data_IF_204240798090
#
_entry.id   IF_204240798090
#
_cell.length_a   1.000
_cell.length_b   1.000
_cell.length_c   1.000
_cell.angle_alpha   90.00
_cell.angle_beta   90.00
_cell.angle_gamma   90.00
#
_symmetry.space_group_name_H-M   'P 1'
#
loop_
_entity.id
_entity.type
_entity.pdbx_description
1 polymer ?
#
# COMPACT_ATOMS: atom_id res chain seq x y z
N UNK A 1 25.11 -9.78 -21.70
CA UNK A 1 26.96 -9.26 -22.61
C UNK A 1 27.12 -7.86 -21.92
N UNK A 2 26.48 -7.33 -22.54
CA UNK A 2 26.25 -5.75 -22.31
C UNK A 2 26.09 -5.12 -20.58
N UNK A 3 25.17 -5.98 -19.49
CA UNK A 3 25.04 -6.39 -18.25
C UNK A 3 26.63 -6.35 -18.02
N UNK A 4 27.26 -7.46 -18.08
CA UNK A 4 28.28 -8.12 -17.38
C UNK A 4 29.71 -7.08 -18.01
N UNK A 5 29.36 -6.74 -18.89
CA UNK A 5 30.34 -5.90 -19.48
C UNK A 5 30.50 -4.10 -18.82
N UNK A 6 29.29 -3.74 -18.68
CA UNK A 6 28.94 -2.44 -17.92
C UNK A 6 29.40 -2.59 -16.12
N UNK A 7 29.29 -4.11 -15.79
CA UNK A 7 30.11 -4.75 -14.42
C UNK A 7 31.35 -4.14 -14.21
N UNK A 8 31.60 -5.04 -15.33
CA UNK A 8 33.45 -5.15 -15.76
C UNK A 8 33.86 -3.48 -15.78
N UNK A 9 33.49 -2.78 -16.48
CA UNK A 9 34.03 -1.44 -16.67
C UNK A 9 34.18 -0.57 -15.56
N UNK A 10 33.02 -1.06 -14.42
CA UNK A 10 32.77 -0.18 -13.21
C UNK A 10 33.49 -0.57 -11.71
N UNK A 11 34.13 -2.05 -11.81
CA UNK A 11 34.83 -2.52 -11.11
C UNK A 11 36.58 -2.82 -11.19
N UNK A 12 37.01 -2.30 -12.49
CA UNK A 12 38.19 -2.82 -13.47
C UNK A 12 39.71 -2.58 -12.62
N UNK A 13 39.27 -0.88 -11.60
CA UNK A 13 39.78 -0.28 -11.19
C UNK A 13 40.66 -1.41 -9.68
N UNK A 14 39.66 -1.90 -8.97
CA UNK A 14 39.01 -2.88 -8.00
C UNK A 14 40.18 -4.16 -8.30
N UNK A 15 40.07 -5.09 -9.40
CA UNK A 15 40.26 -6.04 -10.08
C UNK A 15 41.75 -5.89 -10.25
N UNK A 16 42.14 -4.57 -10.53
CA UNK A 16 43.84 -4.33 -11.01
C UNK A 16 44.54 -4.29 -9.78
N UNK A 17 43.97 -3.33 -8.52
CA UNK A 17 44.41 -3.30 -7.13
C UNK A 17 44.30 -4.74 -6.46
N UNK A 18 43.39 -5.34 -6.73
CA UNK A 18 43.39 -7.07 -6.52
C UNK A 18 44.13 -7.30 -6.80
N UNK A 19 44.38 -7.40 -7.90
CA UNK A 19 45.70 -8.40 -8.91
C UNK A 19 46.86 -8.13 -7.93
N UNK A 20 47.11 -6.95 -8.63
CA UNK A 20 48.22 -6.19 -7.65
C UNK A 20 49.07 -7.19 -6.07
N UNK A 21 47.34 -6.80 -5.20
CA UNK A 21 48.17 -7.09 -3.72
C UNK A 21 48.48 -8.77 -3.73
N UNK A 22 47.15 -9.54 -4.90
CA UNK A 22 47.38 -11.01 -4.74
C UNK A 22 48.86 -11.35 -5.06
N UNK A 23 49.48 -10.66 -6.29
CA UNK A 23 51.03 -10.53 -6.81
C UNK A 23 52.09 -10.52 -5.47
N UNK A 24 52.01 -9.18 -4.97
CA UNK A 24 52.78 -9.06 -3.72
C UNK A 24 52.65 -10.55 -2.45
N UNK A 25 51.79 -10.76 -2.10
CA UNK A 25 51.45 -11.71 -0.96
C UNK A 25 52.07 -13.22 -1.82
N UNK A 26 51.46 -13.79 -3.25
CA UNK A 26 52.17 -14.78 -3.25
C UNK A 26 52.95 -14.86 -4.43
N UNK A 27 53.86 -14.16 -4.91
CA UNK A 27 54.81 -14.44 -6.05
C UNK A 27 56.19 -13.83 -5.56
N UNK A 28 57.39 -14.69 -5.61
CA UNK A 28 58.63 -14.33 -4.96
C UNK A 28 58.69 -12.68 -5.72
N UNK A 29 59.55 -12.10 -4.25
CA UNK A 29 59.91 -11.21 -3.84
C UNK A 29 61.30 -10.45 -5.14
N UNK A 30 60.75 -9.63 -6.29
CA UNK A 30 61.24 -9.40 -7.28
C UNK A 30 61.22 -7.96 -7.44
N UNK A 31 62.56 -6.97 -7.91
CA UNK A 31 62.29 -5.25 -8.25
C UNK A 31 61.32 -4.86 -8.96
N UNK A 32 60.92 -5.96 -10.36
CA UNK A 32 59.74 -5.70 -11.22
C UNK A 32 58.69 -5.50 -10.65
N UNK A 33 58.58 -5.93 -9.42
CA UNK A 33 56.84 -6.42 -9.17
C UNK A 33 56.66 -4.78 -8.46
N UNK A 34 57.51 -3.95 -8.26
CA UNK A 34 57.97 -3.03 -7.29
C UNK A 34 57.48 -1.72 -8.52
N UNK A 35 58.32 -1.53 -9.78
CA UNK A 35 58.13 -0.91 -11.15
C UNK A 35 56.75 -1.25 -11.41
N UNK A 36 55.61 -2.53 -11.73
CA UNK A 36 54.89 -2.43 -12.35
C UNK A 36 53.63 -1.78 -11.12
N UNK A 37 53.78 -2.05 -9.84
CA UNK A 37 53.32 -1.22 -9.06
C UNK A 37 53.00 0.39 -9.10
N UNK A 38 54.30 1.13 -9.48
CA UNK A 38 54.51 2.12 -9.55
C UNK A 38 53.95 2.87 -10.87
N UNK A 39 53.93 1.63 -11.87
CA UNK A 39 53.21 1.83 -13.24
C UNK A 39 52.07 2.03 -13.20
N UNK A 40 51.50 1.09 -12.49
CA UNK A 40 49.40 1.55 -11.71
C UNK A 40 48.95 2.31 -11.40
N UNK A 41 49.93 2.83 -10.07
CA UNK A 41 49.37 4.38 -9.37
C UNK A 41 49.43 5.04 -10.45
N UNK A 42 50.73 5.83 -11.64
CA UNK A 42 50.68 6.27 -12.59
C UNK A 42 49.54 6.48 -13.24
N UNK A 43 49.24 5.02 -13.51
CA UNK A 43 48.20 4.95 -14.87
C UNK A 43 46.60 5.14 -13.99
N UNK A 44 46.59 4.80 -12.91
CA UNK A 44 45.07 5.38 -12.01
C UNK A 44 45.35 6.41 -11.81
N UNK A 45 46.46 7.60 -11.28
CA UNK A 45 46.10 9.15 -11.26
C UNK A 45 46.57 9.70 -12.19
N UNK A 46 46.67 8.81 -13.47
CA UNK A 46 46.67 9.54 -14.74
C UNK A 46 45.06 9.70 -15.62
N UNK A 47 44.51 8.26 -15.58
CA UNK A 47 42.89 8.01 -15.54
C UNK A 47 41.96 8.53 -14.90
N UNK A 48 42.50 9.11 -13.52
CA UNK A 48 41.41 10.10 -12.37
C UNK A 48 41.55 11.43 -13.32
N UNK A 49 42.52 11.92 -13.52
CA UNK A 49 42.88 13.17 -13.67
C UNK A 49 41.92 13.11 -14.92
N UNK A 50 42.03 12.35 -15.99
CA UNK A 50 41.05 12.57 -17.38
C UNK A 50 39.85 12.28 -17.31
N UNK A 51 39.53 11.30 -16.18
CA UNK A 51 38.18 11.15 -16.02
C UNK A 51 37.59 12.32 -15.61
N UNK A 52 38.27 13.25 -14.51
CA UNK A 52 37.34 13.76 -13.22
C UNK A 52 38.01 15.55 -13.79
N UNK A 53 38.87 15.68 -14.96
CA UNK A 53 39.11 16.77 -14.99
C UNK A 53 38.04 17.86 -15.50
N UNK A 54 36.90 17.88 -15.92
CA UNK A 54 35.56 18.71 -15.75
C UNK A 54 34.82 18.80 -14.33
N UNK A 55 35.20 17.99 -14.07
CA UNK A 55 34.35 18.05 -12.22
C UNK A 55 35.00 17.98 -10.81
N UNK A 56 34.51 18.44 -10.19
CA UNK A 56 35.49 18.81 -8.95
C UNK A 56 35.42 17.27 -7.85
N UNK A 57 36.48 16.50 -7.91
CA UNK A 57 36.65 15.69 -7.28
C UNK A 57 35.40 15.29 -6.18
N UNK A 58 35.37 16.46 -5.12
CA UNK A 58 34.21 16.18 -4.32
C UNK A 58 32.84 15.95 -4.83
N UNK A 59 32.43 16.61 -5.89
CA UNK A 59 31.38 15.97 -6.58
C UNK A 59 31.14 14.52 -7.25
N UNK A 60 32.62 14.24 -7.83
CA UNK A 60 32.26 12.49 -8.21
C UNK A 60 32.34 12.01 -6.65
N UNK A 61 32.81 12.00 -5.56
CA UNK A 61 32.85 11.59 -4.58
C UNK A 61 31.58 11.32 -4.15
N UNK A 62 30.45 12.43 -3.65
CA UNK A 62 29.50 12.64 -3.54
C UNK A 62 28.47 11.59 -4.17
N UNK A 63 28.89 11.70 -5.73
CA UNK A 63 27.65 10.89 -6.84
C UNK A 63 27.65 9.35 -6.54
N UNK A 64 29.06 9.18 -5.93
CA UNK A 64 29.70 7.54 -5.72
C UNK A 64 28.94 7.29 -4.20
N UNK A 65 29.14 8.07 -3.43
CA UNK A 65 28.38 7.96 -1.96
C UNK A 65 26.98 8.11 -2.24
N UNK A 66 26.54 8.99 -3.27
CA UNK A 66 25.04 8.69 -3.46
C UNK A 66 24.37 7.30 -3.92
N UNK A 67 24.71 6.98 -4.95
CA UNK A 67 24.73 5.27 -5.32
C UNK A 67 23.96 4.38 -4.39
N UNK A 68 24.23 4.63 -3.15
CA UNK A 68 24.03 3.79 -2.06
C UNK A 68 25.19 2.98 -1.51
N UNK A 69 24.56 1.71 -1.02
CA UNK A 69 25.54 0.81 -0.07
C UNK A 69 27.10 0.31 -1.05
N UNK A 70 26.67 -0.45 -2.19
CA UNK A 70 27.48 -0.58 -3.33
C UNK A 70 28.68 0.86 -3.63
N UNK A 71 28.31 1.60 -3.85
CA UNK A 71 29.12 2.96 -4.44
C UNK A 71 29.97 3.26 -2.86
N UNK A 72 29.62 2.88 -1.77
CA UNK A 72 30.34 3.63 -0.36
C UNK A 72 31.30 2.43 -0.36
N UNK A 73 31.02 0.70 -0.70
CA UNK A 73 31.40 -0.40 -0.68
C UNK A 73 32.81 -0.15 -1.41
N UNK A 74 32.05 0.00 -2.59
CA UNK A 74 33.30 0.48 -3.76
C UNK A 74 34.74 1.11 -3.14
N UNK A 75 33.81 2.34 -2.62
CA UNK A 75 35.01 3.18 -2.46
C UNK A 75 35.79 2.73 -1.46
N UNK A 76 35.68 2.56 -0.47
CA UNK A 76 36.31 1.80 0.68
C UNK A 76 37.00 0.92 0.54
N UNK A 77 36.39 0.00 -0.21
CA UNK A 77 37.78 -1.06 -0.74
C UNK A 77 38.66 -0.90 -1.80
N UNK A 78 37.89 0.65 -2.39
CA UNK A 78 39.33 0.65 -3.38
C UNK A 78 40.33 1.47 -2.76
N UNK A 79 40.20 2.31 -1.83
CA UNK A 79 41.09 2.94 -0.66
C UNK A 79 41.93 1.93 -0.22
N UNK A 80 41.19 1.07 0.86
CA UNK A 80 41.79 0.28 1.64
C UNK A 80 42.78 -0.80 0.40
N UNK A 81 42.71 -1.24 -0.63
CA UNK A 81 43.63 -2.09 -1.44
C UNK A 81 44.45 -0.73 -1.68
N UNK A 82 44.40 0.15 -1.98
CA UNK A 82 45.43 1.81 -2.71
C UNK A 82 46.88 1.04 -1.49
N UNK A 83 45.96 1.27 -0.43
CA UNK A 83 46.87 1.66 1.38
C UNK A 83 47.78 0.88 1.44
N UNK A 84 46.96 -0.84 1.26
CA UNK A 84 47.37 -1.95 1.75
C UNK A 84 48.74 -2.85 0.43
N UNK A 85 48.45 -1.77 -1.02
CA UNK A 85 49.44 -2.36 -2.28
C UNK A 85 50.75 -1.50 -1.77
N UNK A 86 50.00 -0.17 -1.26
CA UNK A 86 51.62 0.91 -1.14
C UNK A 86 52.06 0.26 0.05
N UNK A 87 51.46 0.18 1.62
CA UNK A 87 52.14 -0.74 2.52
C UNK A 87 53.10 -2.32 2.19
N UNK A 88 52.43 -3.10 1.47
CA UNK A 88 52.97 -4.56 1.09
C UNK A 88 54.36 -3.91 0.06
N UNK A 89 54.24 -3.05 -0.97
CA UNK A 89 55.42 -2.66 -1.96
C UNK A 89 56.43 -1.94 -0.83
N UNK A 90 56.23 -1.14 0.09
CA UNK A 90 57.04 -1.10 1.07
C UNK A 90 57.66 -2.41 1.72
N UNK A 91 57.39 -3.17 2.32
CA UNK A 91 57.55 -4.47 2.57
C UNK A 91 58.97 -5.25 1.79
N UNK A 92 58.25 -4.94 0.68
CA UNK A 92 59.10 -5.82 -0.43
C UNK A 92 60.64 -5.25 -0.88
N UNK A 93 59.95 -3.50 -0.26
CA UNK A 93 61.63 -2.78 -1.19
C UNK A 93 62.46 -3.18 0.32
N UNK A 94 62.03 -3.58 1.41
CA UNK A 94 62.73 -3.83 2.91
C UNK A 94 63.50 -5.33 2.79
N UNK A 95 63.02 -6.10 1.60
CA UNK A 95 64.18 -7.54 1.57
C UNK A 95 62.61 -8.57 2.46
N UNK A 96 61.65 -7.79 2.72
CA UNK A 96 60.30 -8.31 3.45
C UNK A 96 59.27 -9.12 2.59
N UNK A 97 58.36 -9.51 2.38
CA UNK A 97 57.44 -10.39 1.59
C UNK A 97 56.28 -9.53 1.86
N UNK A 98 55.39 -9.39 0.99
CA UNK A 98 53.92 -8.92 0.71
C UNK A 98 53.18 -9.51 1.71
N UNK A 99 53.58 -10.95 2.13
CA UNK A 99 52.47 -11.64 3.30
C UNK A 99 52.86 -11.28 4.72
N UNK A 100 53.63 -10.50 4.99
CA UNK A 100 53.91 -9.81 5.93
C UNK A 100 52.96 -8.82 6.44
N UNK A 101 52.81 -7.87 5.52
CA UNK A 101 51.86 -6.93 5.20
C UNK A 101 50.24 -7.66 5.30
N UNK A 102 49.68 -8.56 5.01
CA UNK A 102 49.14 -9.24 5.20
C UNK A 102 48.78 -9.97 6.56
N UNK A 103 50.05 -10.42 7.50
CA UNK A 103 49.88 -11.11 8.62
C UNK A 103 49.63 -9.97 9.49
N UNK A 104 50.16 -8.87 9.03
CA UNK A 104 50.05 -7.59 10.15
C UNK A 104 48.90 -7.09 9.92
N UNK A 105 47.91 -6.93 8.70
CA UNK A 105 46.44 -6.43 8.78
C UNK A 105 45.57 -7.61 9.50
N UNK A 106 46.04 -8.87 9.44
CA UNK A 106 44.91 -9.72 9.63
C UNK A 106 44.80 -9.99 11.23
N UNK A 107 46.16 -9.38 12.21
CA UNK A 107 46.80 -9.69 13.54
C UNK A 107 45.51 -9.37 14.32
N UNK A 108 44.93 -8.45 14.28
CA UNK A 108 44.05 -7.49 15.33
C UNK A 108 42.43 -9.00 15.48
N UNK A 109 42.35 -9.41 14.10
CA UNK A 109 41.31 -10.52 14.01
C UNK A 109 41.94 -12.11 14.42
N UNK A 110 43.02 -12.39 14.65
CA UNK A 110 43.31 -13.74 14.77
C UNK A 110 44.40 -13.44 16.08
N UNK A 111 44.59 -12.41 16.62
CA UNK A 111 45.22 -11.99 18.04
C UNK A 111 46.34 -12.34 17.86
N UNK A 112 47.17 -12.80 17.08
CA UNK A 112 48.67 -13.15 16.82
C UNK A 112 49.37 -11.79 17.14
N UNK A 113 50.37 -12.00 17.87
CA UNK A 113 51.12 -11.02 18.13
C UNK A 113 52.59 -11.15 17.01
N UNK A 114 52.60 -9.84 16.28
CA UNK A 114 53.31 -9.68 14.97
C UNK A 114 54.70 -9.25 15.91
N UNK A 115 55.84 -9.37 15.31
CA UNK A 115 57.32 -9.71 15.69
C UNK A 115 57.60 -8.24 15.43
N UNK A 116 57.44 -7.26 16.15
CA UNK A 116 58.09 -6.32 15.73
C UNK A 116 59.56 -5.90 16.17
N UNK A 117 60.29 -5.67 14.91
CA UNK A 117 61.73 -5.23 15.30
C UNK A 117 61.65 -3.35 15.28
N UNK A 118 62.50 -3.04 16.23
CA UNK A 118 62.56 -1.85 16.37
C UNK A 118 62.77 -0.33 15.31
N UNK A 119 63.47 -0.84 14.66
CA UNK A 119 63.76 -0.17 13.09
C UNK A 119 62.45 -0.06 12.02
N UNK A 120 61.49 -1.36 12.05
CA UNK A 120 60.65 -1.43 11.11
C UNK A 120 59.17 -1.63 11.87
N UNK A 121 58.97 -1.17 13.00
CA UNK A 121 57.57 -1.02 13.66
C UNK A 121 56.83 0.03 13.67
N UNK A 122 57.05 1.00 12.72
CA UNK A 122 56.22 1.93 12.16
C UNK A 122 54.51 1.39 11.52
N UNK A 123 55.38 0.50 10.78
CA UNK A 123 54.70 -0.40 9.19
C UNK A 123 53.69 -1.31 9.66
N UNK A 124 54.18 -2.05 10.71
CA UNK A 124 53.49 -3.25 11.49
C UNK A 124 52.01 -2.46 12.35
N UNK A 125 52.46 -1.76 13.07
CA UNK A 125 51.34 -0.50 13.77
C UNK A 125 50.68 -0.22 12.84
N UNK A 126 50.88 0.29 11.21
CA UNK A 126 50.33 1.62 10.44
C UNK A 126 49.23 0.13 9.94
N UNK A 127 49.53 -1.06 9.77
CA UNK A 127 48.40 -2.23 9.16
C UNK A 127 48.02 -2.50 10.32
N UNK A 128 48.51 -2.97 11.46
CA UNK A 128 47.55 -3.54 12.46
C UNK A 128 45.88 -2.22 12.86
N UNK A 129 46.58 -0.85 12.71
CA UNK A 129 45.36 -0.25 13.03
C UNK A 129 44.67 0.29 12.31
N UNK A 130 45.08 -0.12 10.67
CA UNK A 130 44.18 -0.06 9.58
C UNK A 130 43.17 -1.70 9.64
N UNK A 131 43.83 -2.29 9.87
CA UNK A 131 43.22 -3.67 10.15
C UNK A 131 42.06 -3.61 11.19
N UNK A 132 42.24 -2.72 12.69
CA UNK A 132 41.02 -2.43 13.43
C UNK A 132 40.11 -1.36 12.70
N UNK A 133 40.33 -0.14 11.71
CA UNK A 133 39.48 0.38 11.17
C UNK A 133 38.82 -0.15 10.51
N UNK A 134 39.29 -1.27 9.12
CA UNK A 134 38.96 -1.87 8.49
C UNK A 134 37.54 -2.86 9.02
N UNK A 135 37.76 -3.62 9.98
CA UNK A 135 37.37 -4.80 10.77
C UNK A 135 35.93 -3.91 11.16
N UNK A 136 36.31 -3.20 12.20
CA UNK A 136 35.80 -2.96 13.51
C UNK A 136 34.40 -1.83 12.00
N UNK A 137 35.40 -0.65 11.63
CA UNK A 137 34.61 0.73 11.28
C UNK A 137 33.13 0.19 9.79
N UNK A 138 34.25 -0.56 8.74
CA UNK A 138 33.85 -0.90 7.38
C UNK A 138 32.46 -1.98 7.65
N UNK A 139 33.44 -3.15 8.50
CA UNK A 139 32.18 -4.11 8.51
C UNK A 139 30.86 -3.50 9.31
N UNK A 140 30.96 -3.31 10.68
CA UNK A 140 30.18 -2.86 11.60
C UNK A 140 29.29 -1.76 10.95
N UNK A 141 29.93 -0.63 10.58
CA UNK A 141 29.09 0.36 10.11
C UNK A 141 28.57 -0.18 8.77
N UNK A 142 28.74 -0.89 7.71
CA UNK A 142 27.96 -1.33 6.82
C UNK A 142 26.99 -2.31 6.98
N UNK A 143 27.05 -3.37 8.16
CA UNK A 143 26.04 -4.00 8.38
C UNK A 143 25.24 -3.05 9.00
N UNK A 144 25.05 -1.91 10.14
CA UNK A 144 24.17 -1.57 10.16
C UNK A 144 23.59 -0.74 9.64
N UNK A 145 24.09 -0.11 8.39
CA UNK A 145 23.26 0.37 7.31
C UNK A 145 23.18 -0.02 6.37
N UNK A 146 23.26 -1.07 6.60
CA UNK A 146 22.16 -2.04 6.15
C UNK A 146 20.84 -2.53 6.30
N UNK A 147 20.99 -2.89 7.73
CA UNK A 147 19.92 -3.01 8.59
C UNK A 147 18.84 -1.41 8.58
N UNK A 148 19.72 -0.61 8.48
CA UNK A 148 18.77 0.93 8.92
C UNK A 148 17.93 0.89 7.38
N UNK A 149 18.42 1.00 6.31
CA UNK A 149 17.85 1.07 5.24
C UNK A 149 17.00 -0.06 5.29
N UNK A 150 16.92 -1.09 5.44
CA UNK A 150 16.05 -2.44 5.68
C UNK A 150 14.69 -1.98 6.43
N UNK A 151 15.15 -1.64 7.47
CA UNK A 151 14.27 -0.83 8.55
C UNK A 151 12.86 0.38 8.02
N UNK A 152 14.22 1.32 7.23
CA UNK A 152 13.67 2.77 6.76
C UNK A 152 12.49 1.86 5.62
N UNK A 153 13.07 1.15 4.45
CA UNK A 153 12.51 0.63 3.76
C UNK A 153 10.67 -0.01 3.70
N UNK A 154 10.84 -0.66 5.34
CA UNK A 154 10.24 -1.44 6.11
C UNK A 154 9.35 -0.48 6.57
N UNK A 155 9.46 0.82 7.18
CA UNK A 155 9.07 1.79 7.16
C UNK A 155 8.03 2.39 6.86
N UNK A 156 8.62 2.79 5.56
CA UNK A 156 8.35 3.96 4.68
C UNK A 156 7.58 2.79 3.63
N UNK A 157 7.30 1.73 3.54
CA UNK A 157 6.20 0.92 2.52
C UNK A 157 7.31 0.25 1.23
N UNK A 158 8.51 0.47 1.41
CA UNK A 158 9.51 0.59 -0.07
C UNK A 158 9.84 -1.27 -0.19
N UNK A 159 10.12 -2.16 1.28
CA UNK A 159 10.21 -3.05 0.90
C UNK A 159 9.83 -3.88 -0.05
N UNK A 160 9.78 -5.31 -1.18
CA UNK A 160 9.53 -6.18 -1.97
C UNK A 160 9.35 -6.95 -1.72
N UNK A 161 8.42 -8.30 -0.83
CA UNK A 161 8.16 -9.80 -0.50
C UNK A 161 8.10 -10.72 -2.06
N UNK A 162 8.16 -11.22 -2.30
CA UNK A 162 8.52 -12.28 -3.07
C UNK A 162 7.84 -13.12 -3.12
N UNK A 163 6.75 -14.15 -3.60
CA UNK A 163 6.69 -15.31 -2.89
C UNK A 163 5.73 -15.43 -1.96
N UNK A 164 4.47 -14.46 -2.30
CA UNK A 164 3.59 -14.42 -1.51
C UNK A 164 2.80 -15.37 -1.82
N UNK A 165 1.86 -15.72 -1.04
CA UNK A 165 0.63 -16.47 -1.70
C UNK A 165 -0.72 -16.96 -0.83
N UNK A 166 -1.65 -17.20 -1.44
CA UNK A 166 -2.67 -17.26 -0.40
C UNK A 166 -3.05 -16.12 0.22
N UNK A 167 -3.24 -14.70 0.17
CA UNK A 167 -2.74 -13.70 0.51
C UNK A 167 -4.34 -12.72 -0.12
N UNK A 168 -4.48 -11.60 0.71
CA UNK A 168 -5.48 -10.80 0.59
C UNK A 168 -4.85 -9.20 0.15
N UNK A 169 -5.38 -8.57 -1.14
CA UNK A 169 -4.94 -7.60 -1.02
C UNK A 169 -5.78 -6.33 -1.41
N UNK A 170 -5.31 -5.06 -0.99
CA UNK A 170 -6.76 -4.05 -0.16
C UNK A 170 -5.48 -2.83 -1.59
N UNK A 171 -6.09 -2.65 -2.06
CA UNK A 171 -5.80 -0.82 -2.79
C UNK A 171 -6.95 -0.01 -2.45
N UNK A 172 -5.62 0.91 -2.04
CA UNK A 172 -6.18 2.37 -1.55
C UNK A 172 -6.70 2.41 0.35
N UNK A 173 -6.52 3.55 0.84
CA UNK A 173 -6.58 2.96 1.94
C UNK A 173 -7.35 4.58 2.27
N UNK A 174 -8.63 4.19 3.47
CA UNK A 174 -9.68 5.06 4.10
C UNK A 174 -10.64 4.47 5.19
N UNK A 175 -11.57 5.01 5.35
CA UNK A 175 -12.28 4.17 6.44
C UNK A 175 -12.55 3.00 6.66
N UNK A 176 -13.38 2.30 5.27
CA UNK A 176 -13.78 1.37 5.33
C UNK A 176 -12.29 0.24 5.37
N UNK A 177 -11.20 0.57 5.27
CA UNK A 177 -9.99 -0.44 5.46
C UNK A 177 -9.81 -1.23 6.48
N UNK A 178 -10.35 -0.63 7.69
CA UNK A 178 -9.71 -1.03 9.24
C UNK A 178 -11.40 -1.88 8.71
N UNK A 179 -12.58 -1.67 9.46
CA UNK A 179 -13.55 -2.75 8.82
C UNK A 179 -13.58 -4.13 7.95
N UNK A 180 -13.08 -3.89 6.71
CA UNK A 180 -12.56 -4.73 6.17
C UNK A 180 -11.98 -5.63 6.24
N UNK A 181 -10.59 -5.46 7.04
CA UNK A 181 -9.51 -6.12 7.61
C UNK A 181 -10.15 -6.68 8.78
N UNK A 182 -10.81 -6.50 9.79
CA UNK A 182 -11.56 -6.65 11.31
C UNK A 182 -12.42 -7.79 10.70
N UNK A 183 -13.37 -7.64 9.40
CA UNK A 183 -13.94 -9.03 8.62
C UNK A 183 -13.45 -10.22 8.18
N UNK A 184 -12.40 -9.77 7.61
CA UNK A 184 -11.34 -10.87 7.09
C UNK A 184 -10.75 -11.86 7.87
N UNK A 185 -10.37 -10.81 9.37
CA UNK A 185 -10.10 -11.47 10.42
C UNK A 185 -10.94 -13.01 11.06
N UNK A 186 -12.52 -12.14 10.78
CA UNK A 186 -13.57 -12.80 11.43
C UNK A 186 -13.51 -14.03 10.91
N UNK A 187 -13.28 -14.37 9.51
CA UNK A 187 -13.35 -14.98 8.68
C UNK A 187 -12.55 -16.41 8.91
N UNK A 188 -11.21 -16.14 9.59
CA UNK A 188 -10.26 -17.28 9.88
C UNK A 188 -10.14 -17.31 11.71
N UNK A 189 -11.36 -17.72 11.90
CA UNK A 189 -11.80 -17.49 13.83
C UNK A 189 -10.93 -18.74 14.08
N UNK A 190 -10.58 -19.93 13.72
CA UNK A 190 -10.07 -20.84 13.93
C UNK A 190 -8.45 -21.26 13.36
N UNK A 191 -8.17 -20.20 12.48
CA UNK A 191 -6.37 -20.69 11.95
C UNK A 191 -5.87 -18.99 11.80
N UNK A 192 -4.54 -19.45 11.16
CA UNK A 192 -3.74 -18.07 10.80
C UNK A 192 -4.31 -17.25 10.05
N UNK A 193 -4.46 -15.90 9.99
CA UNK A 193 -5.03 -15.12 9.16
C UNK A 193 -3.98 -15.32 7.93
N UNK A 194 -4.32 -15.48 6.78
CA UNK A 194 -3.35 -14.85 5.87
C UNK A 194 -2.52 -13.20 5.60
N UNK A 195 -1.95 -12.99 5.17
CA UNK A 195 -0.78 -11.85 5.20
C UNK A 195 -2.03 -10.54 3.93
N UNK A 196 -2.65 -9.73 4.66
CA UNK A 196 -3.03 -8.80 3.77
C UNK A 196 -2.14 -7.79 3.71
N UNK A 197 -1.92 -7.27 1.84
CA UNK A 197 -1.45 -6.46 1.43
C UNK A 197 -1.74 -5.35 1.59
N UNK A 198 -1.44 -3.79 2.03
CA UNK A 198 -2.15 -2.68 0.88
C UNK A 198 -1.36 -1.79 0.51
N UNK A 199 -1.73 -1.83 -0.84
CA UNK A 199 -1.01 -0.70 -1.47
C UNK A 199 -1.76 0.68 -1.21
N UNK A 200 -1.05 1.75 -1.20
CA UNK A 200 -1.27 3.05 -0.19
C UNK A 200 -0.26 4.25 -0.97
N UNK A 201 -0.92 5.14 -1.62
CA UNK A 201 -0.41 6.55 -1.56
C UNK A 201 0.00 7.11 -0.79
N UNK A 202 -0.92 7.29 0.44
CA UNK A 202 -0.74 7.83 1.71
C UNK A 202 0.67 7.82 2.21
N UNK A 203 0.80 8.06 3.47
CA UNK A 203 1.98 7.99 4.70
C UNK A 203 1.84 6.97 5.64
N UNK A 204 2.72 5.96 5.15
CA UNK A 204 2.62 4.44 5.63
C UNK A 204 2.96 4.28 7.12
N UNK A 205 3.91 4.97 7.59
CA UNK A 205 3.68 5.37 9.33
C UNK A 205 2.51 5.51 9.85
N UNK A 206 1.82 6.51 9.49
CA UNK A 206 0.38 6.93 10.01
C UNK A 206 -0.19 5.52 9.69
N UNK A 207 -0.78 5.21 8.81
CA UNK A 207 -1.78 4.07 8.31
C UNK A 207 -1.33 2.55 9.36
N UNK A 208 0.34 2.60 9.53
CA UNK A 208 0.58 1.49 10.04
C UNK A 208 0.53 1.40 11.23
N UNK A 209 0.45 2.90 12.33
CA UNK A 209 -0.01 3.64 13.38
C UNK A 209 -1.34 3.54 13.79
N UNK A 210 -2.72 3.54 13.19
CA UNK A 210 -4.02 3.66 12.51
C UNK A 210 -4.17 1.85 12.92
N UNK A 211 -3.53 1.35 12.14
CA UNK A 211 -3.70 -0.14 12.02
C UNK A 211 -3.54 -0.94 13.85
N UNK A 212 -2.27 -0.41 14.00
CA UNK A 212 -1.94 -0.88 15.32
C UNK A 212 -2.79 -0.51 16.08
N UNK A 213 -2.87 0.89 16.24
CA UNK A 213 -4.32 1.10 17.67
C UNK A 213 -5.47 0.20 17.56
N UNK A 214 -6.22 0.32 16.01
CA UNK A 214 -7.23 -0.33 16.10
C UNK A 214 -7.70 -2.27 16.01
N UNK A 215 -6.26 -2.92 15.54
CA UNK A 215 -6.01 -4.07 15.55
C UNK A 215 -4.65 -4.39 15.51
N UNK A 216 -4.07 -4.57 16.92
CA UNK A 216 -3.02 -5.13 17.31
C UNK A 216 -2.45 -6.20 16.69
N UNK A 217 -3.53 -6.97 16.78
CA UNK A 217 -3.13 -8.66 16.52
C UNK A 217 -2.82 -9.02 15.10
N UNK A 218 -3.60 -8.23 14.07
CA UNK A 218 -3.14 -8.22 12.76
C UNK A 218 -1.97 -7.20 11.94
N UNK A 219 -1.57 -6.46 12.77
CA UNK A 219 -0.12 -6.02 12.14
C UNK A 219 0.37 -6.69 11.78
N UNK A 220 0.73 -7.59 12.77
CA UNK A 220 1.97 -8.72 11.87
C UNK A 220 1.71 -9.58 10.85
N UNK A 221 0.43 -9.68 10.56
CA UNK A 221 -0.04 -10.09 8.98
C UNK A 221 -0.40 -8.98 7.94
N UNK A 222 0.07 -8.08 8.06
CA UNK A 222 -0.13 -6.89 7.37
C UNK A 222 0.99 -6.44 7.18
N UNK A 223 1.33 -6.45 5.88
CA UNK A 223 2.13 -5.67 4.81
C UNK A 223 1.68 -4.48 4.24
N UNK A 224 2.20 -3.25 4.11
CA UNK A 224 1.92 -2.03 3.48
C UNK A 224 2.64 -1.42 2.25
N UNK A 225 2.69 -1.29 1.14
CA UNK A 225 3.29 -0.59 0.20
C UNK A 225 3.21 0.73 -0.14
N UNK A 226 4.02 1.54 -0.24
CA UNK A 226 3.99 2.96 -0.68
C UNK A 226 3.88 2.75 -2.45
N UNK A 227 3.30 3.29 -3.01
CA UNK A 227 3.39 3.52 -4.54
C UNK A 227 1.82 4.07 -5.37
N UNK A 228 1.87 4.33 -6.14
CA UNK A 228 0.89 4.68 -7.32
C UNK A 228 -0.23 3.76 -7.50
N UNK A 229 -1.84 3.72 -7.34
CA UNK A 229 -2.85 2.76 -7.23
C UNK A 229 -2.51 2.40 -8.44
N UNK A 230 -2.49 2.97 -9.45
CA UNK A 230 -2.81 2.85 -11.00
C UNK A 230 -1.69 2.40 -11.61
N UNK A 231 -0.31 2.11 -11.43
CA UNK A 231 0.83 1.90 -11.87
C UNK A 231 0.99 0.52 -11.91
N UNK A 232 0.78 -0.15 -12.82
CA UNK A 232 1.20 -0.91 -13.54
C UNK A 232 2.50 -2.23 -12.63
N UNK A 233 3.52 -1.46 -12.58
CA UNK A 233 4.46 -1.79 -12.33
C UNK A 233 4.37 -1.91 -10.71
N UNK A 234 3.76 -1.44 -10.04
CA UNK A 234 3.42 -1.54 -8.33
C UNK A 234 2.54 -2.85 -8.42
N UNK A 235 1.34 -2.94 -9.10
CA UNK A 235 0.20 -3.60 -9.02
C UNK A 235 1.17 -4.83 -9.18
N UNK A 236 2.22 -4.93 -9.74
CA UNK A 236 2.57 -6.69 -10.25
C UNK A 236 3.80 -6.83 -8.77
N UNK A 237 3.91 -5.80 -7.87
CA UNK A 237 4.42 -5.96 -6.40
C UNK A 237 3.65 -6.83 -5.85
N UNK A 238 2.79 -6.35 -5.78
CA UNK A 238 1.35 -7.40 -5.31
C UNK A 238 1.11 -8.85 -5.06
N UNK A 239 1.86 -9.40 -5.93
CA UNK A 239 1.82 -10.67 -6.36
C UNK A 239 0.27 -11.18 -6.57
N UNK A 240 -0.36 -10.58 -7.71
CA UNK A 240 -1.72 -10.56 -7.69
C UNK A 240 -2.10 -11.54 -7.98
N UNK A 241 -0.98 -12.72 -8.98
CA UNK A 241 -1.08 -13.84 -9.74
C UNK A 241 -1.23 -15.33 -8.39
N UNK A 242 -1.00 -15.01 -7.25
CA UNK A 242 -0.89 -15.87 -6.42
C UNK A 242 -1.56 -15.52 -4.94
N UNK A 243 -2.17 -14.26 -5.49
CA UNK A 243 -3.40 -13.47 -4.30
C UNK A 243 -4.65 -14.31 -4.16
N UNK A 244 -5.70 -14.75 -3.00
CA UNK A 244 -6.81 -15.21 -2.84
C UNK A 244 -8.23 -14.38 -3.07
N UNK A 245 -7.79 -12.82 -2.81
CA UNK A 245 -8.85 -12.03 -3.43
C UNK A 245 -8.29 -10.17 -3.19
N UNK A 246 -8.96 -9.59 -4.04
CA UNK A 246 -8.43 -8.50 -4.33
C UNK A 246 -9.79 -7.56 -3.66
N UNK A 247 -9.10 -6.57 -3.61
CA UNK A 247 -10.15 -5.33 -2.50
C UNK A 247 -9.44 -3.88 -3.31
N UNK A 248 -10.56 -3.16 -4.22
CA UNK A 248 -10.37 -1.95 -4.51
C UNK A 248 -10.65 -1.04 -4.42
N UNK A 249 -10.28 -0.27 -3.33
CA UNK A 249 -11.05 0.50 -2.13
C UNK A 249 -10.57 1.87 -3.31
N UNK A 250 -9.89 2.03 -3.37
CA UNK A 250 -9.36 3.62 -3.96
C UNK A 250 -8.67 4.46 -2.96
N UNK A 251 -8.56 5.82 -2.65
CA UNK A 251 -8.55 7.05 -1.94
C UNK A 251 -8.77 8.28 -2.67
N UNK A 252 -8.92 8.99 -1.65
CA UNK A 252 -9.96 10.66 -1.74
C UNK A 252 -10.92 10.38 -1.25
N UNK A 253 -11.46 11.09 -1.43
CA UNK A 253 -12.95 11.78 -1.99
C UNK A 253 -13.26 12.40 -3.37
N UNK A 254 -14.60 11.83 -3.94
CA UNK A 254 -14.89 12.87 -5.25
C UNK A 254 -14.80 11.85 -6.64
N UNK A 255 -15.51 12.48 -7.54
CA UNK A 255 -16.00 12.18 -8.62
C UNK A 255 -15.02 11.13 -9.68
N UNK A 256 -13.76 11.41 -9.49
CA UNK A 256 -12.43 10.63 -9.72
C UNK A 256 -12.61 9.02 -9.37
N UNK A 257 -12.40 8.81 -8.15
CA UNK A 257 -12.36 7.73 -7.38
C UNK A 257 -12.81 6.48 -7.91
N UNK A 258 -14.21 6.50 -8.55
CA UNK A 258 -14.73 5.38 -9.37
C UNK A 258 -14.05 5.18 -10.55
N UNK A 259 -13.61 5.85 -10.86
CA UNK A 259 -13.11 5.88 -12.09
C UNK A 259 -11.43 5.12 -12.24
N UNK A 260 -10.96 5.87 -11.21
CA UNK A 260 -9.20 5.39 -10.32
C UNK A 260 -9.94 3.92 -10.55
N UNK A 261 -10.53 2.99 -9.48
CA UNK A 261 -10.91 2.03 -8.93
C UNK A 261 -11.20 1.25 -10.42
N UNK A 262 -12.10 1.38 -11.07
CA UNK A 262 -12.26 0.61 -13.15
C UNK A 262 -11.24 0.37 -13.39
N UNK A 263 -10.46 1.60 -13.30
CA UNK A 263 -8.76 1.67 -14.34
C UNK A 263 -8.22 0.45 -13.80
N UNK A 264 -7.56 0.91 -12.34
CA UNK A 264 -7.22 -0.39 -11.61
C UNK A 264 -7.36 -1.59 -11.57
N UNK A 265 -8.57 -2.01 -12.08
CA UNK A 265 -9.81 -3.44 -11.67
C UNK A 265 -9.12 -3.81 -13.29
N UNK A 266 -9.10 -2.94 -14.22
CA UNK A 266 -8.45 -3.40 -15.57
C UNK A 266 -7.11 -3.80 -16.01
N UNK A 267 -6.41 -2.70 -15.30
CA UNK A 267 -4.44 -3.67 -15.10
C UNK A 267 -4.54 -4.70 -15.01
N UNK A 268 -5.47 -4.94 -13.28
CA UNK A 268 -5.26 -6.17 -12.61
C UNK A 268 -5.67 -7.63 -13.62
N UNK A 269 -7.03 -6.94 -14.44
CA UNK A 269 -7.48 -8.44 -14.98
C UNK A 269 -6.41 -8.68 -16.39
N UNK A 270 -5.86 -7.14 -16.81
CA UNK A 270 -4.55 -7.52 -17.90
C UNK A 270 -3.70 -8.45 -17.34
N UNK A 271 -3.24 -7.84 -15.87
CA UNK A 271 -1.81 -8.82 -15.35
C UNK A 271 -2.39 -9.75 -15.54
N UNK A 272 -3.35 -10.06 -14.87
CA UNK A 272 -3.82 -12.14 -14.65
C UNK A 272 -4.01 -12.90 -15.83
N UNK A 273 -4.41 -11.98 -16.90
CA UNK A 273 -4.39 -12.50 -18.45
C UNK A 273 -3.08 -13.00 -19.02
N UNK A 274 -1.99 -12.41 -18.66
CA UNK A 274 -0.46 -13.07 -18.62
C UNK A 274 -0.55 -14.61 -18.44
N UNK A 275 -1.05 -14.58 -17.47
CA UNK A 275 -0.76 -16.08 -16.29
C UNK A 275 -1.87 -16.89 -16.69
N UNK A 276 -1.77 -18.28 -17.18
CA UNK A 276 -2.64 -18.99 -16.97
C UNK A 276 -2.79 -19.55 -15.03
N UNK A 277 -4.14 -18.79 -14.51
CA UNK A 277 -4.63 -19.30 -13.30
C UNK A 277 -5.66 -19.19 -12.90
N UNK A 278 -6.06 -19.70 -11.63
CA UNK A 278 -7.53 -19.59 -10.99
C UNK A 278 -8.02 -18.49 -10.99
N UNK A 279 -9.73 -18.68 -11.26
CA UNK A 279 -10.31 -17.35 -11.19
C UNK A 279 -10.52 -16.54 -9.88
N UNK A 280 -9.95 -15.17 -9.91
CA UNK A 280 -9.34 -13.87 -8.72
C UNK A 280 -10.72 -13.42 -8.48
N UNK A 281 -11.01 -13.21 -7.23
CA UNK A 281 -12.35 -12.37 -7.01
C UNK A 281 -11.56 -11.03 -6.95
N UNK A 282 -11.94 -9.94 -7.54
CA UNK A 282 -11.53 -8.75 -7.36
C UNK A 282 -13.07 -7.80 -6.91
N UNK A 283 -13.26 -7.56 -5.67
CA UNK A 283 -13.99 -6.56 -5.41
C UNK A 283 -13.77 -5.00 -5.42
N UNK A 284 -14.54 -4.28 -6.19
CA UNK A 284 -14.56 -3.40 -6.42
C UNK A 284 -14.75 -1.72 -5.94
N UNK A 285 -14.96 -1.03 -4.95
CA UNK A 285 -16.03 0.22 -4.89
C UNK A 285 -16.04 1.15 -5.60
N UNK A 286 -17.71 1.20 -5.53
CA UNK A 286 -17.81 2.60 -6.36
C UNK A 286 -18.93 3.43 -4.76
N UNK A 287 -18.40 5.01 -5.30
CA UNK A 287 -18.76 5.83 -4.62
C UNK A 287 -20.18 6.21 -4.86
N UNK A 288 -20.80 6.16 -5.84
CA UNK A 288 -21.86 6.76 -6.89
C UNK A 288 -22.48 6.00 -7.16
N UNK A 289 -23.83 6.25 -6.66
CA UNK A 289 -24.95 5.07 -7.24
C UNK A 289 -25.19 4.65 -8.64
N UNK A 290 -25.14 5.85 -9.63
CA UNK A 290 -25.08 5.54 -10.79
C UNK A 290 -23.66 5.29 -11.93
N UNK A 291 -22.27 4.91 -10.76
CA UNK A 291 -21.20 4.51 -11.48
C UNK A 291 -21.45 2.90 -11.21
N UNK A 292 -22.07 2.43 -10.09
CA UNK A 292 -22.28 1.32 -9.50
C UNK A 292 -23.00 0.48 -10.54
N UNK A 293 -24.37 0.92 -10.21
CA UNK A 293 -25.39 0.68 -11.32
C UNK A 293 -25.17 0.39 -12.43
N UNK A 294 -24.61 1.01 -13.10
CA UNK A 294 -23.85 0.86 -14.96
C UNK A 294 -22.89 -0.30 -14.99
N UNK A 295 -22.38 -0.24 -14.03
CA UNK A 295 -21.02 -1.27 -14.01
C UNK A 295 -21.80 -2.67 -14.17
N UNK A 296 -22.81 -2.67 -12.69
CA UNK A 296 -23.26 -4.06 -12.38
C UNK A 296 -24.32 -4.59 -13.39
N UNK A 297 -24.94 -3.43 -14.15
CA UNK A 297 -25.59 -4.00 -15.54
C UNK A 297 -24.59 -4.53 -16.51
N UNK A 298 -23.31 -4.05 -16.80
CA UNK A 298 -22.68 -4.51 -17.91
C UNK A 298 -21.95 -6.24 -16.90
N UNK A 299 -21.92 -6.13 -15.51
CA UNK A 299 -20.89 -7.47 -15.30
C UNK A 299 -21.93 -8.43 -15.25
N UNK A 300 -23.36 -8.26 -13.97
CA UNK A 300 -24.03 -9.21 -14.17
C UNK A 300 -24.88 -10.42 -15.13
N UNK A 301 -25.04 -10.03 -16.28
CA UNK A 301 -25.10 -10.51 -17.18
C UNK A 301 -24.18 -11.68 -17.99
N UNK A 302 -22.89 -11.67 -17.59
CA UNK A 302 -21.34 -11.72 -17.93
C UNK A 302 -21.54 -13.04 -17.00
N UNK A 303 -21.87 -13.05 -15.77
CA UNK A 303 -21.83 -14.29 -15.02
C UNK A 303 -22.85 -15.60 -15.10
N UNK A 304 -24.09 -14.74 -15.40
CA UNK A 304 -24.99 -15.68 -15.61
C UNK A 304 -24.52 -16.61 -17.05
N UNK A 305 -23.57 -16.02 -18.14
CA UNK A 305 -23.90 -16.56 -19.32
C UNK A 305 -22.40 -16.87 -19.87
N UNK A 306 -21.36 -16.85 -19.28
CA UNK A 306 -19.91 -16.99 -19.47
C UNK A 306 -19.54 -18.17 -18.72
N UNK A 307 -19.50 -19.09 -19.88
CA UNK A 307 -18.74 -20.65 -19.51
C UNK A 307 -17.86 -20.08 -20.29
N UNK A 308 -17.39 -19.19 -20.38
CA UNK A 308 -15.88 -18.70 -21.23
C UNK A 308 -14.78 -18.88 -20.75
N UNK A 309 -14.22 -19.89 -20.86
CA UNK A 309 -12.94 -20.72 -20.19
C UNK A 309 -12.11 -19.81 -19.99
N UNK A 310 -11.82 -18.34 -20.41
CA UNK A 310 -10.89 -17.72 -20.26
C UNK A 310 -11.14 -16.70 -19.68
N UNK A 311 -11.96 -16.55 -18.65
CA UNK A 311 -12.15 -15.12 -17.44
C UNK A 311 -11.20 -15.89 -16.78
N UNK A 312 -9.83 -15.20 -16.09
CA UNK A 312 -9.21 -15.56 -15.00
C UNK A 312 -9.34 -14.21 -13.96
N UNK A 313 -10.38 -13.09 -14.05
CA UNK A 313 -10.92 -12.36 -12.92
C UNK A 313 -12.49 -12.18 -13.15
N UNK A 314 -13.14 -12.60 -11.59
CA UNK A 314 -14.04 -12.44 -11.51
C UNK A 314 -14.60 -11.01 -10.83
N UNK A 315 -15.15 -9.63 -11.94
CA UNK A 315 -15.24 -8.44 -11.44
C UNK A 315 -16.41 -8.77 -10.02
N UNK A 316 -16.43 -8.19 -9.12
CA UNK A 316 -17.30 -7.56 -8.00
C UNK A 316 -17.62 -5.95 -7.10
N UNK A 317 -18.76 -5.86 -8.35
CA UNK A 317 -18.73 -4.15 -7.75
C UNK A 317 -19.39 -4.02 -6.42
N UNK A 318 -19.37 -3.28 -5.46
CA UNK A 318 -19.96 -2.85 -4.65
C UNK A 318 -19.92 -1.43 -4.25
N UNK A 319 -20.70 -0.99 -3.74
CA UNK A 319 -21.38 0.26 -3.27
C UNK A 319 -21.45 0.41 -1.85
N UNK A 320 -20.81 0.70 -1.19
CA UNK A 320 -20.13 1.32 0.18
C UNK A 320 -21.64 1.62 1.26
N UNK A 321 -22.32 2.71 0.78
CA UNK A 321 -23.26 3.21 1.16
C UNK A 321 -24.34 2.14 1.10
N UNK A 322 -24.90 1.51 0.10
CA UNK A 322 -26.22 0.59 -0.30
C UNK A 322 -25.72 -0.36 0.21
N UNK A 323 -24.91 -1.17 1.25
CA UNK A 323 -24.31 -1.63 2.21
C UNK A 323 -24.67 -1.41 3.40
N UNK A 324 -24.39 -0.31 4.06
CA UNK A 324 -24.07 -0.20 4.96
C UNK A 324 -25.79 0.42 5.23
N UNK A 325 -26.68 1.12 4.26
CA UNK A 325 -28.12 1.41 4.42
C UNK A 325 -29.02 -0.12 4.55
N UNK A 326 -28.28 -0.95 3.82
CA UNK A 326 -29.56 -2.48 3.68
C UNK A 326 -28.58 -3.07 5.22
N UNK A 327 -27.88 -2.64 5.85
CA UNK A 327 -27.03 -3.23 7.53
C UNK A 327 -28.19 -2.57 8.66
N UNK A 328 -28.58 -1.21 8.36
CA UNK A 328 -28.88 -0.19 9.52
C UNK A 328 -30.14 -0.35 9.29
N UNK A 329 -31.05 -0.68 8.03
CA UNK A 329 -31.80 -1.31 7.82
C UNK A 329 -32.55 -2.64 8.11
N UNK A 330 -31.66 -3.77 8.25
CA UNK A 330 -31.72 -4.74 9.10
C UNK A 330 -31.69 -4.91 10.57
N UNK A 331 -31.07 -3.85 11.13
CA UNK A 331 -30.44 -3.85 12.46
C UNK A 331 -31.59 -3.17 13.04
N UNK A 332 -32.26 -1.84 12.68
CA UNK A 332 -32.68 -0.58 13.49
C UNK A 332 -34.04 -0.70 12.81
N UNK A 333 -34.02 -0.51 11.72
CA UNK A 333 -35.70 -0.41 11.23
C UNK A 333 -36.76 -1.40 11.37
N UNK A 334 -36.38 -2.53 10.34
CA UNK A 334 -36.98 -3.69 9.96
C UNK A 334 -38.11 -4.32 11.79
N UNK A 335 -36.54 -4.30 12.96
CA UNK A 335 -37.26 -4.71 14.06
C UNK A 335 -38.69 -3.89 14.52
N UNK A 336 -38.45 -2.30 13.90
CA UNK A 336 -39.36 -1.75 14.50
C UNK A 336 -40.72 -1.39 13.87
N UNK A 337 -40.91 -2.18 12.63
CA UNK A 337 -41.95 -2.13 11.49
C UNK A 337 -42.85 -3.56 11.73
N UNK A 338 -42.01 -4.53 12.37
CA UNK A 338 -42.48 -6.16 13.02
C UNK A 338 -43.78 -6.00 12.92
N UNK A 339 -43.99 -5.08 13.89
CA UNK A 339 -45.86 -4.83 14.12
C UNK A 339 -47.27 -4.62 12.80
N UNK A 340 -45.92 -4.28 11.70
CA UNK A 340 -46.83 -4.17 10.63
C UNK A 340 -46.71 -5.62 9.52
N UNK A 341 -46.09 -6.11 9.66
CA UNK A 341 -45.48 -7.43 8.40
C UNK A 341 -46.42 -8.25 8.57
N UNK A 342 -46.43 -8.73 7.14
CA UNK A 342 -47.74 -9.59 6.90
C UNK A 342 -47.35 -11.19 7.80
N UNK A 343 -48.44 -11.57 8.79
CA UNK A 343 -48.63 -12.67 9.61
C UNK A 343 -48.12 -12.40 11.53
N UNK A 344 -47.90 -11.37 11.44
CA UNK A 344 -47.19 -10.48 12.24
C UNK A 344 -47.90 -9.09 12.95
N UNK A 345 -48.79 -8.67 11.95
CA UNK A 345 -49.65 -7.32 12.37
C UNK A 345 -50.65 -7.75 13.62
N UNK A 346 -49.93 -6.43 14.19
CA UNK A 346 -50.24 -6.43 15.62
C UNK A 346 -50.96 -5.23 15.67
N UNK A 347 -50.58 -4.09 15.29
CA UNK A 347 -50.94 -2.58 14.93
C UNK A 347 -51.58 -2.39 13.83
N UNK A 348 -52.72 -2.58 13.28
CA UNK A 348 -52.97 -2.23 11.36
C UNK A 348 -53.25 -1.30 11.28
N UNK A 349 -53.86 -0.26 12.44
CA UNK A 349 -53.74 1.09 12.22
C UNK A 349 -52.80 2.32 12.54
N UNK A 350 -51.36 1.72 12.24
CA UNK A 350 -50.21 2.92 12.27
C UNK A 350 -49.34 2.72 11.31
N UNK A 351 -48.92 3.74 11.01
CA UNK A 351 -48.28 4.00 9.52
C UNK A 351 -47.01 4.09 10.12
N UNK A 352 -45.86 4.28 9.18
CA UNK A 352 -44.67 4.41 9.85
C UNK A 352 -44.06 5.77 8.68
N UNK A 353 -43.68 6.64 9.51
CA UNK A 353 -42.91 8.11 9.20
C UNK A 353 -41.40 7.75 9.40
N UNK A 354 -40.64 7.65 8.07
CA UNK A 354 -39.29 8.00 7.86
C UNK A 354 -39.05 9.11 7.43
N UNK A 355 -38.19 9.72 8.45
CA UNK A 355 -37.66 11.22 8.05
C UNK A 355 -35.77 10.72 7.95
N UNK A 356 -35.85 11.36 6.77
CA UNK A 356 -34.29 11.06 6.39
C UNK A 356 -33.60 13.07 6.49
N UNK A 357 -32.59 13.20 7.06
CA UNK A 357 -31.95 14.65 7.42
C UNK A 357 -30.62 14.48 6.47
N UNK A 358 -30.56 14.97 5.46
CA UNK A 358 -29.21 15.15 4.25
C UNK A 358 -29.47 13.87 3.17
N UNK A 359 -29.36 14.69 1.95
CA UNK A 359 -29.55 13.83 1.01
C UNK A 359 -28.20 13.77 -0.04
N UNK A 360 -27.19 13.64 0.88
CA UNK A 360 -25.79 13.12 0.72
C UNK A 360 -25.85 11.36 -0.08
N UNK A 361 -24.57 10.96 -0.47
CA UNK A 361 -24.70 9.65 -0.78
C UNK A 361 -25.11 8.45 0.00
N UNK A 362 -25.23 8.92 1.56
CA UNK A 362 -25.54 7.53 2.65
C UNK A 362 -27.03 8.00 2.68
N UNK A 363 -27.72 9.32 2.55
CA UNK A 363 -28.94 10.03 2.61
C UNK A 363 -29.78 8.93 1.16
N UNK A 364 -28.82 9.35 0.23
CA UNK A 364 -29.79 8.66 -0.78
C UNK A 364 -29.82 7.17 -1.12
N UNK A 365 -28.49 6.95 -0.46
CA UNK A 365 -29.03 4.71 -0.13
C UNK A 365 -29.80 4.46 0.68
N UNK A 366 -29.97 5.24 1.99
CA UNK A 366 -30.98 5.11 2.58
C UNK A 366 -32.44 5.17 2.21
N UNK A 367 -32.74 6.23 1.56
CA UNK A 367 -33.99 6.69 0.82
C UNK A 367 -34.32 5.79 -0.31
N UNK A 368 -33.23 4.77 -1.13
CA UNK A 368 -33.54 3.82 -2.29
C UNK A 368 -33.85 2.85 -1.71
N UNK A 369 -33.49 2.10 -0.22
CA UNK A 369 -33.69 1.26 0.10
C UNK A 369 -35.03 1.14 1.15
N UNK A 370 -35.48 2.66 1.38
CA UNK A 370 -36.70 2.76 2.01
C UNK A 370 -37.95 2.39 0.90
N UNK A 371 -37.82 2.80 -0.40
CA UNK A 371 -38.46 2.46 -1.05
C UNK A 371 -38.52 1.08 -1.78
N UNK A 372 -37.69 0.34 -1.20
CA UNK A 372 -37.76 -1.39 -1.45
C UNK A 372 -38.38 -2.13 -0.16
N UNK A 373 -38.64 -1.40 0.96
CA UNK A 373 -38.82 -2.03 2.02
C UNK A 373 -39.61 -1.79 2.70
N UNK A 374 -39.93 -0.85 2.55
CA UNK A 374 -40.94 0.05 3.55
C UNK A 374 -42.69 0.27 2.59
N UNK A 375 -43.27 -1.13 2.51
CA UNK A 375 -44.10 -1.50 1.76
C UNK A 375 -44.94 -2.23 2.60
N UNK A 376 -46.05 -2.06 3.14
CA UNK A 376 -46.86 -3.20 4.66
C UNK A 376 -48.26 -2.74 3.90
N UNK A 377 -48.84 -4.24 4.74
CA UNK A 377 -50.30 -4.76 3.83
C UNK A 377 -51.19 -4.19 4.39
N UNK A 378 -51.23 -3.51 5.45
CA UNK A 378 -51.95 -2.49 6.20
C UNK A 378 -52.61 -0.92 5.08
N UNK A 379 -51.74 -1.28 4.32
CA UNK A 379 -51.99 -0.04 3.26
C UNK A 379 -53.30 -0.26 2.25
N UNK A 380 -54.25 0.73 2.45
CA UNK A 380 -55.72 0.11 1.82
C UNK A 380 -55.84 1.23 0.82
N UNK A 381 -55.77 0.84 -0.46
CA UNK A 381 -55.35 1.96 -1.69
C UNK A 381 -56.73 2.65 -2.21
N UNK A 382 -58.20 2.01 -1.25
CA UNK A 382 -59.27 2.56 -1.43
C UNK A 382 -59.40 3.38 -0.46
N UNK A 383 -59.27 3.78 0.72
CA UNK A 383 -59.22 5.01 0.77
C UNK A 383 -58.15 5.84 1.29
N UNK A 384 -57.14 5.24 1.11
CA UNK A 384 -55.47 6.00 0.49
C UNK A 384 -54.77 5.87 2.35
N UNK A 385 -55.52 5.12 3.60
CA UNK A 385 -55.01 5.46 4.68
C UNK A 385 -53.83 4.38 5.23
N UNK A 386 -52.98 4.93 5.80
CA UNK A 386 -51.99 4.06 6.65
C UNK A 386 -50.82 3.84 4.92
N UNK A 387 -50.56 4.91 4.55
CA UNK A 387 -49.54 4.90 3.91
C UNK A 387 -48.23 5.54 4.63
N UNK A 388 -47.17 4.63 4.11
CA UNK A 388 -45.63 4.78 4.75
C UNK A 388 -45.13 6.31 4.38
N UNK A 389 -44.81 7.37 5.05
CA UNK A 389 -44.46 8.59 5.09
C UNK A 389 -42.92 8.32 4.47
N UNK A 390 -42.26 9.00 3.95
CA UNK A 390 -41.03 9.43 3.87
C UNK A 390 -40.30 10.81 3.61
N UNK A 391 -39.75 11.34 4.56
CA UNK A 391 -39.80 13.19 4.50
C UNK A 391 -38.23 13.01 4.26
N UNK A 392 -37.67 13.65 3.07
CA UNK A 392 -36.33 14.08 3.42
C UNK A 392 -36.12 15.55 3.28
N UNK A 393 -35.11 15.71 3.69
CA UNK A 393 -34.71 17.23 5.04
C UNK A 393 -33.49 17.48 4.23
N UNK A 394 -33.48 18.61 3.48
CA UNK A 394 -31.33 18.64 3.24
C UNK A 394 -32.40 19.94 2.86
N UNK A 395 -30.83 20.91 2.68
CA UNK A 395 -30.63 23.05 2.64
C UNK A 395 -30.62 22.97 1.24
N UNK A 396 -30.31 22.25 0.42
CA UNK A 396 -29.92 22.04 -0.69
C UNK A 396 -30.99 21.22 -1.77
N UNK A 397 -32.13 21.21 -1.39
CA UNK A 397 -32.92 20.11 -2.02
C UNK A 397 -33.75 20.88 -2.99
N UNK A 398 -33.58 21.91 -3.20
CA UNK A 398 -34.06 22.66 -4.77
C UNK A 398 -32.78 22.42 -5.84
N UNK A 399 -31.60 21.60 -5.09
CA UNK A 399 -30.87 21.12 -6.74
C UNK A 399 -30.78 19.43 -6.59
N UNK A 400 -30.81 18.93 -5.58
CA UNK A 400 -30.88 17.87 -5.40
C UNK A 400 -32.08 16.94 -6.03
N UNK A 401 -32.88 17.43 -5.62
CA UNK A 401 -34.46 16.46 -6.01
C UNK A 401 -34.50 16.50 -7.75
N UNK A 402 -34.29 17.79 -8.38
CA UNK A 402 -34.52 17.37 -10.15
C UNK A 402 -33.49 16.28 -10.35
N UNK A 403 -32.34 16.15 -9.62
CA UNK A 403 -31.15 15.48 -10.13
C UNK A 403 -31.71 13.60 -9.43
N UNK A 404 -32.15 13.54 -8.61
CA UNK A 404 -32.66 12.12 -7.80
C UNK A 404 -34.50 11.76 -8.99
N UNK A 405 -35.13 12.94 -9.00
CA UNK A 405 -36.40 12.73 -10.22
C UNK A 405 -35.49 12.42 -11.61
N UNK A 406 -34.49 12.90 -12.37
CA UNK A 406 -33.84 12.64 -13.50
C UNK A 406 -33.45 11.23 -13.72
N UNK A 407 -33.28 10.71 -12.73
CA UNK A 407 -32.62 9.24 -12.43
C UNK A 407 -33.73 8.34 -11.81
N UNK A 408 -34.23 8.57 -11.25
CA UNK A 408 -35.52 7.87 -10.87
C UNK A 408 -36.92 7.88 -11.00
N UNK A 409 -37.32 7.91 -12.58
CA UNK A 409 -38.89 8.46 -13.17
C UNK A 409 -39.92 8.41 -12.51
N UNK A 410 -39.76 6.68 -12.20
CA UNK A 410 -40.95 6.06 -11.47
C UNK A 410 -40.91 5.89 -10.24
N UNK A 411 -40.47 7.02 -9.46
CA UNK A 411 -40.32 7.01 -7.88
C UNK A 411 -41.16 7.80 -7.45
N UNK A 412 -42.13 8.77 -8.34
CA UNK A 412 -43.87 9.15 -7.95
C UNK A 412 -44.69 8.16 -7.85
N UNK A 413 -44.45 7.34 -8.75
CA UNK A 413 -45.55 6.14 -9.34
C UNK A 413 -46.21 4.90 -8.45
N UNK A 414 -45.09 5.45 -6.83
CA UNK A 414 -45.46 3.96 -5.84
C UNK A 414 -46.86 4.41 -5.11
N UNK A 415 -47.75 3.70 -4.85
CA UNK A 415 -48.87 4.07 -4.61
C UNK A 415 -49.32 4.27 -2.73
N UNK A 416 -48.18 3.42 -2.38
CA UNK A 416 -48.06 2.95 -0.88
C UNK A 416 -47.74 3.41 -0.32
N UNK A 417 -46.53 4.74 -0.48
CA UNK A 417 -45.69 5.33 -0.49
C UNK A 417 -45.69 6.67 -0.42
N UNK A 418 -46.01 7.90 0.38
CA UNK A 418 -45.73 9.50 0.38
C UNK A 418 -44.43 9.73 0.30
N UNK A 419 -43.95 10.73 -0.33
CA UNK A 419 -42.38 10.80 -0.44
C UNK A 419 -42.96 12.91 0.01
N UNK A 420 -42.15 13.44 0.94
CA UNK A 420 -42.07 14.73 0.86
C UNK A 420 -40.35 15.25 0.97
N UNK A 421 -40.37 15.75 0.12
CA UNK A 421 -39.20 17.00 -0.24
C UNK A 421 -39.48 17.71 0.52
N UNK A 422 -38.33 18.05 2.03
CA UNK A 422 -38.32 19.90 1.99
C UNK A 422 -37.20 20.74 2.13
N UNK A 423 -36.90 21.18 1.61
CA UNK A 423 -35.65 22.20 1.61
C UNK A 423 -35.88 22.93 2.99
N UNK A 424 -35.55 22.92 3.43
CA UNK A 424 -35.17 23.14 4.95
C UNK A 424 -33.82 22.52 5.57
N UNK A 425 -33.32 23.04 7.10
CA UNK A 425 -32.87 23.03 7.95
C UNK A 425 -33.29 21.99 9.22
N UNK A 426 -32.67 21.04 9.49
CA UNK A 426 -33.33 20.27 10.57
C UNK A 426 -33.51 21.20 11.78
N UNK A 427 -33.30 22.10 11.77
CA UNK A 427 -32.99 23.44 12.94
C UNK A 427 -34.70 24.19 12.74
N UNK A 428 -34.90 24.42 11.75
CA UNK A 428 -36.48 25.10 11.58
C UNK A 428 -37.14 24.83 12.34
N UNK A 429 -37.80 25.64 12.41
CA UNK A 429 -39.03 25.21 13.78
C UNK A 429 -40.02 24.52 12.92
N UNK A 430 -40.44 24.96 11.45
CA UNK A 430 -41.29 23.66 10.71
C UNK A 430 -40.97 22.34 10.99
N UNK A 431 -40.00 21.80 10.89
CA UNK A 431 -39.24 20.40 11.09
C UNK A 431 -39.15 20.22 12.50
N UNK A 432 -39.10 20.91 13.15
CA UNK A 432 -39.16 20.77 14.52
C UNK A 432 -40.23 19.97 14.95
N UNK A 433 -41.12 21.25 14.48
CA UNK A 433 -42.96 21.03 14.65
C UNK A 433 -43.37 19.49 14.08
N UNK A 434 -43.20 19.51 12.82
CA UNK A 434 -43.50 17.92 11.93
C UNK A 434 -42.84 16.72 13.17
N UNK A 435 -41.53 17.04 13.63
CA UNK A 435 -41.15 16.14 14.02
C UNK A 435 -42.13 15.72 15.51
N UNK A 436 -42.46 16.60 16.14
CA UNK A 436 -43.15 16.65 17.40
C UNK A 436 -44.07 15.94 17.49
N UNK A 437 -45.11 16.53 16.24
CA UNK A 437 -46.46 16.15 15.72
C UNK A 437 -46.33 14.50 15.65
N UNK A 438 -45.42 14.41 14.28
CA UNK A 438 -44.80 12.69 14.48
C UNK A 438 -44.67 12.05 15.69
N UNK A 439 -44.08 12.36 16.33
CA UNK A 439 -43.48 11.53 18.11
C UNK A 439 -44.56 11.44 18.75
N UNK A 440 -45.42 12.02 18.64
CA UNK A 440 -46.93 12.49 19.70
C UNK A 440 -48.22 11.80 19.19
N UNK A 441 -48.17 11.32 18.20
CA UNK A 441 -49.31 10.90 17.22
C UNK A 441 -48.83 9.16 17.58
N UNK A 442 -50.52 8.61 17.80
CA UNK A 442 -50.15 7.46 18.48
C UNK A 442 -50.26 6.38 17.41
N UNK A 443 -50.73 6.84 16.49
CA UNK A 443 -50.75 5.81 15.14
C UNK A 443 -49.59 5.81 13.67
N UNK A 444 -48.70 6.82 14.62
CA UNK A 444 -47.30 7.10 13.72
C UNK A 444 -46.05 6.21 14.45
N UNK A 445 -45.30 5.46 13.24
CA UNK A 445 -44.08 5.07 13.98
C UNK A 445 -43.16 5.74 13.57
N UNK A 446 -42.45 6.80 14.20
CA UNK A 446 -41.21 7.65 13.40
C UNK A 446 -40.20 7.21 14.08
N UNK A 447 -39.67 7.19 12.54
CA UNK A 447 -37.93 6.60 12.70
C UNK A 447 -37.32 7.95 11.89
N UNK A 448 -36.07 8.68 12.37
CA UNK A 448 -35.15 9.26 12.58
C UNK A 448 -34.10 9.02 11.74
N UNK A 449 -33.35 9.29 10.26
CA UNK A 449 -32.00 9.15 10.09
C UNK A 449 -31.36 10.22 9.73
N UNK A 450 -29.76 10.47 10.13
CA UNK A 450 -29.37 11.72 10.09
C UNK A 450 -28.05 11.51 9.54
N UNK A 451 -28.06 12.05 7.74
CA UNK A 451 -27.22 11.68 7.31
C UNK A 451 -26.38 12.96 6.92
N UNK A 452 -26.01 13.96 8.03
CA UNK A 452 -24.83 15.07 7.57
C UNK A 452 -23.58 14.46 7.11
N UNK A 453 -23.24 14.93 6.30
CA UNK A 453 -21.67 14.90 6.19
C UNK A 453 -20.86 16.77 6.12
N UNK A 454 -20.25 16.13 7.24
CA UNK A 454 -19.69 17.33 7.65
C UNK A 454 -18.71 18.06 6.87
#
# INVERSE_FOLDING_TARGET
MKKVFNVIKNIWLHLLLLAYALMLVFLPTNNGLIWFGVAIVVFIAAWFITKYHNQPAKFAIDQTLAKGIWGQLGLSVGVFLLVFDIAASYYVCRNGTGSMAFADFVSPVTMQKSAYNSETAVIPILMYLLGIVVFTGLVVATINRIAATRADNYKLGHSTYRKLKNHYIIIGYGDTCVPLISNLKKRHKEGKMPYVIILTNQNVPDIRRDIQTQLPDVEKATIIYSGNLNSESQLRRLNIDTAREVFVLGEGYGSGRDSMNLECAKKIKAIRQEHNSDILRVNVQFDKAMSYSTIKQITIPKEYYAHDSREVTYLRPFNFYENWARMLWGTYALPNYRTLDRGQMTEPDKHVHLVIVGLDNMGVALFLEALRLCHYPNYDERTERNKTIITVVDNRMDELYPLLRSRYRYINQISDIEMRFLNNSVEDHEIRKMLKESATDPNTILTVAICLSD
#
